data_IF_534341469965
#
_entry.id   IF_534341469965
#
_cell.length_a   1.000
_cell.length_b   1.000
_cell.length_c   1.000
_cell.angle_alpha   90.00
_cell.angle_beta   90.00
_cell.angle_gamma   90.00
#
_symmetry.space_group_name_H-M   'P 1'
#
loop_
_entity.id
_entity.type
_entity.pdbx_description
1 polymer ?
#
# COMPACT_ATOMS: atom_id res chain seq x y z
N UNK A 1 -71.86 -9.05 -35.36
CA UNK A 1 -71.61 -7.48 -35.17
C UNK A 1 -71.54 -7.86 -32.95
N UNK A 2 -70.15 -7.41 -32.36
CA UNK A 2 -68.71 -6.64 -33.16
C UNK A 2 -68.17 -7.67 -32.18
N UNK A 3 -66.64 -7.56 -32.73
CA UNK A 3 -65.26 -7.98 -31.90
C UNK A 3 -64.67 -6.56 -30.97
N UNK A 4 -64.00 -7.25 -30.12
CA UNK A 4 -62.50 -5.93 -30.13
C UNK A 4 -62.58 -6.24 -28.31
N UNK A 5 -61.06 -6.20 -27.82
CA UNK A 5 -60.47 -6.89 -28.12
C UNK A 5 -59.13 -6.65 -26.48
N UNK A 6 -58.33 -7.39 -26.75
CA UNK A 6 -57.00 -7.78 -25.50
C UNK A 6 -56.65 -6.14 -24.59
N UNK A 7 -56.47 -6.45 -23.50
CA UNK A 7 -55.11 -5.62 -23.04
C UNK A 7 -54.85 -6.42 -22.17
N UNK A 8 -52.85 -6.98 -22.44
CA UNK A 8 -52.01 -7.46 -21.32
C UNK A 8 -51.43 -6.68 -20.42
N UNK A 9 -51.27 -7.13 -18.88
CA UNK A 9 -51.02 -6.34 -17.86
C UNK A 9 -49.48 -6.48 -17.77
N UNK A 10 -48.79 -5.37 -18.20
CA UNK A 10 -47.13 -5.52 -18.57
C UNK A 10 -46.79 -5.00 -16.81
N UNK A 11 -46.26 -5.99 -16.08
CA UNK A 11 -45.55 -5.77 -14.78
C UNK A 11 -44.25 -5.09 -14.98
N UNK A 12 -44.40 -3.59 -14.86
CA UNK A 12 -43.15 -2.83 -14.89
C UNK A 12 -42.14 -3.76 -13.76
N UNK A 13 -40.81 -3.20 -14.06
CA UNK A 13 -39.83 -3.88 -13.31
C UNK A 13 -39.09 -2.31 -13.00
N UNK A 14 -39.49 -2.50 -11.14
CA UNK A 14 -39.34 -1.17 -10.03
C UNK A 14 -37.57 -0.87 -10.56
N UNK A 15 -37.12 -0.06 -11.34
CA UNK A 15 -35.59 0.24 -11.04
C UNK A 15 -35.64 1.03 -9.61
N UNK A 16 -35.03 0.58 -8.53
CA UNK A 16 -35.04 1.23 -7.16
C UNK A 16 -33.68 1.91 -7.75
N UNK A 17 -33.66 3.01 -8.00
CA UNK A 17 -32.41 4.22 -7.79
C UNK A 17 -32.01 4.40 -6.62
N UNK A 18 -31.43 3.90 -5.48
CA UNK A 18 -30.71 4.38 -4.39
C UNK A 18 -28.98 5.48 -4.60
N UNK A 19 -29.91 6.80 -4.79
CA UNK A 19 -28.37 7.21 -5.12
C UNK A 19 -28.13 8.01 -3.03
N UNK A 20 -27.32 7.83 -2.80
CA UNK A 20 -26.08 8.23 -1.97
C UNK A 20 -24.57 8.35 -2.08
N UNK A 21 -24.05 9.13 -2.29
CA UNK A 21 -22.69 9.13 -1.06
C UNK A 21 -21.14 8.91 -1.04
N UNK A 22 -20.49 9.69 -2.10
CA UNK A 22 -18.49 9.18 -1.60
C UNK A 22 -18.06 8.24 -2.56
N UNK A 23 -17.25 8.70 -3.09
CA UNK A 23 -16.01 7.97 -4.09
C UNK A 23 -16.54 7.01 -4.88
N UNK A 24 -15.44 7.16 -6.26
CA UNK A 24 -15.46 6.49 -7.22
C UNK A 24 -14.53 5.26 -6.72
N UNK A 25 -14.86 4.27 -6.50
CA UNK A 25 -14.41 2.86 -7.23
C UNK A 25 -14.97 2.96 -8.43
N UNK A 26 -14.12 1.99 -9.17
CA UNK A 26 -13.78 1.83 -10.11
C UNK A 26 -14.82 0.75 -10.61
N UNK A 27 -15.73 0.89 -10.59
CA UNK A 27 -16.60 -0.19 -10.22
C UNK A 27 -17.25 -0.34 -11.52
N UNK A 28 -16.59 -1.16 -12.57
CA UNK A 28 -17.31 -1.53 -14.09
C UNK A 28 -17.93 -2.25 -13.60
N UNK A 29 -19.55 -2.21 -12.78
CA UNK A 29 -20.60 -3.47 -12.50
C UNK A 29 -20.99 -3.92 -13.97
N UNK A 30 -21.12 -5.02 -14.16
CA UNK A 30 -21.45 -5.17 -15.75
C UNK A 30 -23.42 -5.66 -15.24
N UNK A 31 -24.48 -5.64 -16.05
CA UNK A 31 -25.19 -6.83 -15.72
C UNK A 31 -24.78 -8.46 -15.67
N UNK A 32 -25.41 -9.11 -15.43
CA UNK A 32 -25.54 -10.10 -15.31
C UNK A 32 -25.79 -10.99 -16.42
N UNK A 33 -25.03 -11.71 -16.98
CA UNK A 33 -25.44 -12.19 -18.07
C UNK A 33 -25.94 -13.60 -17.99
N UNK A 34 -26.73 -14.08 -18.59
CA UNK A 34 -27.40 -15.47 -18.24
C UNK A 34 -27.58 -16.14 -19.63
N UNK A 35 -26.82 -17.85 -19.14
CA UNK A 35 -26.90 -18.36 -20.26
C UNK A 35 -27.13 -20.04 -19.51
N UNK A 36 -27.75 -20.81 -19.90
CA UNK A 36 -28.44 -21.98 -19.63
C UNK A 36 -28.18 -22.24 -18.23
N UNK A 37 -27.24 -22.76 -17.35
CA UNK A 37 -27.53 -23.21 -16.26
C UNK A 37 -27.06 -21.94 -15.40
N UNK A 38 -26.26 -21.07 -15.41
CA UNK A 38 -25.39 -19.76 -14.93
C UNK A 38 -26.03 -18.83 -15.12
N UNK A 39 -26.05 -17.77 -14.40
CA UNK A 39 -25.84 -16.27 -14.45
C UNK A 39 -24.60 -15.54 -14.01
N UNK A 40 -23.44 -14.88 -14.85
CA UNK A 40 -22.25 -14.84 -14.33
C UNK A 40 -22.42 -13.09 -14.97
N UNK A 41 -21.36 -12.40 -13.85
CA UNK A 41 -21.22 -10.66 -13.95
C UNK A 41 -19.89 -11.08 -13.44
N UNK A 42 -19.31 -9.39 -14.02
CA UNK A 42 -18.25 -9.03 -13.54
C UNK A 42 -18.68 -7.71 -12.23
N UNK A 43 -17.98 -8.21 -10.99
CA UNK A 43 -18.75 -6.57 -10.11
C UNK A 43 -17.85 -5.96 -10.05
N UNK A 44 -16.83 -6.07 -10.10
CA UNK A 44 -15.22 -4.98 -9.88
C UNK A 44 -14.04 -5.68 -10.92
N UNK A 45 -12.96 -5.01 -10.99
CA UNK A 45 -11.63 -5.17 -11.80
C UNK A 45 -10.81 -3.53 -11.02
N UNK A 46 -9.65 -4.22 -10.82
CA UNK A 46 -8.23 -3.54 -10.62
C UNK A 46 -6.77 -4.21 -10.80
N UNK A 47 -5.97 -3.09 -10.90
CA UNK A 47 -4.61 -3.78 -11.40
C UNK A 47 -4.10 -4.26 -10.28
N UNK A 48 -3.39 -5.69 -9.87
CA UNK A 48 -2.96 -6.11 -8.92
C UNK A 48 -1.48 -6.54 -9.26
N UNK A 49 -0.83 -6.92 -7.93
CA UNK A 49 0.75 -7.04 -8.00
C UNK A 49 1.32 -7.93 -6.96
N UNK A 50 1.80 -9.07 -7.59
CA UNK A 50 2.04 -10.04 -6.15
C UNK A 50 3.68 -9.93 -5.95
N UNK A 51 4.04 -9.95 -4.52
CA UNK A 51 5.70 -9.59 -4.36
C UNK A 51 6.20 -10.55 -5.52
N UNK A 52 7.64 -9.78 -5.40
CA UNK A 52 8.63 -10.22 -6.54
C UNK A 52 7.96 -10.03 -8.59
N UNK A 53 6.72 -10.05 -8.39
CA UNK A 53 6.32 -9.39 -9.77
C UNK A 53 6.81 -8.29 -10.48
N UNK A 54 6.66 -8.68 -11.62
CA UNK A 54 7.05 -7.33 -12.68
C UNK A 54 6.01 -7.00 -14.03
N UNK A 55 5.40 -6.30 -13.78
CA UNK A 55 4.36 -5.87 -15.49
C UNK A 55 5.44 -5.34 -16.00
N UNK A 56 5.35 -5.96 -17.06
CA UNK A 56 5.59 -5.06 -18.68
C UNK A 56 5.66 -3.51 -18.70
N UNK A 57 5.94 -2.86 -19.89
CA UNK A 57 5.68 -1.38 -20.15
C UNK A 57 4.07 -1.62 -20.76
N UNK A 58 3.13 -0.75 -20.01
CA UNK A 58 1.50 -1.04 -20.99
C UNK A 58 1.02 -1.87 -20.26
N UNK A 59 1.82 -3.12 -19.94
CA UNK A 59 1.11 -4.49 -18.95
C UNK A 59 0.87 -4.58 -18.05
N UNK A 60 -0.21 -5.46 -17.43
CA UNK A 60 -0.69 -5.42 -15.60
C UNK A 60 -1.07 -6.51 -15.71
N UNK A 61 -1.15 -6.99 -14.14
CA UNK A 61 -2.04 -7.97 -13.57
C UNK A 61 -3.68 -7.25 -13.34
N UNK A 62 -4.14 -7.66 -14.49
CA UNK A 62 -5.62 -7.45 -14.25
C UNK A 62 -6.53 -8.61 -13.53
N UNK A 63 -7.19 -7.98 -12.10
CA UNK A 63 -7.99 -9.08 -11.24
C UNK A 63 -9.19 -8.15 -11.54
N UNK A 64 -9.93 -9.65 -12.40
CA UNK A 64 -11.73 -9.08 -12.32
C UNK A 64 -12.48 -10.26 -11.04
N UNK A 65 -13.03 -9.39 -10.42
CA UNK A 65 -14.00 -9.75 -9.10
C UNK A 65 -15.48 -10.39 -10.10
N UNK A 66 -15.43 -11.42 -10.03
CA UNK A 66 -16.63 -12.09 -11.12
C UNK A 66 -18.00 -12.97 -10.28
N UNK A 67 -18.19 -13.21 -10.03
CA UNK A 67 -19.97 -13.30 -9.43
C UNK A 67 -20.28 -14.24 -10.51
N UNK A 68 -20.42 -15.94 -9.76
CA UNK A 68 -21.49 -17.05 -10.71
C UNK A 68 -22.45 -17.08 -9.52
N UNK A 69 -23.56 -17.41 -10.45
CA UNK A 69 -24.82 -18.06 -9.95
C UNK A 69 -25.49 -19.10 -10.48
N UNK A 70 -25.60 -20.33 -9.83
CA UNK A 70 -26.46 -21.05 -10.19
C UNK A 70 -27.75 -21.44 -10.42
N UNK A 71 -28.56 -21.09 -11.66
CA UNK A 71 -30.07 -20.87 -11.79
C UNK A 71 -30.30 -22.53 -12.14
N UNK A 72 -29.47 -23.42 -12.28
CA UNK A 72 -30.39 -24.60 -12.83
C UNK A 72 -30.54 -25.35 -11.31
N UNK A 73 -31.82 -26.58 -11.56
CA UNK A 73 -32.06 -27.16 -10.72
C UNK A 73 -31.27 -28.35 -9.66
N UNK A 74 -29.86 -28.68 -10.40
CA UNK A 74 -28.62 -29.23 -9.47
C UNK A 74 -27.62 -28.43 -9.43
N UNK A 75 -26.68 -29.14 -8.53
CA UNK A 75 -25.15 -28.50 -7.90
C UNK A 75 -24.51 -28.31 -9.25
N UNK A 76 -23.73 -26.99 -9.28
CA UNK A 76 -23.03 -27.53 -10.88
C UNK A 76 -21.17 -27.24 -9.80
N UNK A 77 -19.99 -27.63 -10.03
CA UNK A 77 -19.36 -27.54 -9.88
C UNK A 77 -18.40 -26.48 -10.54
N UNK A 78 -17.62 -25.61 -9.62
CA UNK A 78 -17.26 -24.44 -10.70
C UNK A 78 -15.40 -24.56 -10.13
N UNK A 79 -14.94 -23.73 -10.88
CA UNK A 79 -13.72 -23.24 -10.81
C UNK A 79 -13.03 -22.45 -11.76
N UNK A 80 -11.83 -21.68 -11.47
CA UNK A 80 -11.39 -21.21 -12.40
C UNK A 80 -10.87 -21.53 -13.91
N UNK A 81 -10.73 -22.50 -13.86
CA UNK A 81 -10.78 -23.20 -15.59
C UNK A 81 -11.88 -23.14 -15.93
N UNK A 82 -13.08 -22.91 -15.47
CA UNK A 82 -14.11 -22.35 -16.06
C UNK A 82 -13.87 -20.62 -17.47
N UNK A 83 -13.37 -20.00 -16.44
CA UNK A 83 -12.84 -18.95 -17.62
C UNK A 83 -11.72 -18.74 -18.38
N UNK A 84 -11.91 -18.27 -19.41
CA UNK A 84 -11.25 -17.88 -20.35
C UNK A 84 -11.08 -16.45 -20.97
N UNK A 85 -9.90 -15.70 -21.01
CA UNK A 85 -10.13 -14.35 -21.35
C UNK A 85 -9.32 -14.63 -23.19
N UNK A 86 -10.26 -13.85 -23.86
CA UNK A 86 -9.39 -13.73 -25.34
C UNK A 86 -9.43 -12.32 -25.36
N UNK A 87 -8.16 -12.49 -26.32
CA UNK A 87 -8.41 -11.07 -26.71
C UNK A 87 -8.58 -10.61 -28.54
N UNK A 88 -8.30 -9.14 -28.93
CA UNK A 88 -9.03 -8.89 -29.95
C UNK A 88 -8.99 -9.80 -31.15
N UNK A 89 -7.49 -11.31 -31.24
CA UNK A 89 -7.21 -11.69 -32.36
C UNK A 89 -7.48 -13.47 -32.14
N UNK A 90 -8.39 -13.41 -31.14
CA UNK A 90 -8.94 -14.78 -30.51
C UNK A 90 -7.94 -15.58 -29.68
N UNK A 91 -6.58 -14.90 -29.53
CA UNK A 91 -5.50 -15.11 -28.49
C UNK A 91 -5.42 -15.51 -26.94
N UNK A 92 -6.18 -16.96 -26.67
CA UNK A 92 -6.05 -16.99 -25.07
C UNK A 92 -5.43 -16.21 -24.30
N UNK A 93 -5.58 -15.53 -23.73
CA UNK A 93 -4.75 -15.39 -22.06
C UNK A 93 -4.65 -16.27 -20.85
N UNK A 94 -3.78 -16.79 -20.84
CA UNK A 94 -3.56 -17.96 -19.48
C UNK A 94 -3.87 -16.86 -18.34
N UNK A 95 -4.48 -17.44 -17.53
CA UNK A 95 -5.11 -17.36 -16.40
C UNK A 95 -3.60 -17.16 -15.15
N UNK A 96 -3.20 -15.85 -14.27
CA UNK A 96 -2.27 -16.40 -13.14
C UNK A 96 -2.57 -16.59 -11.47
N UNK A 97 -2.44 -17.89 -11.19
CA UNK A 97 -2.55 -17.97 -10.66
C UNK A 97 -2.03 -16.75 -9.19
N UNK A 98 -2.12 -16.01 -8.39
CA UNK A 98 -1.63 -15.69 -7.63
C UNK A 98 -2.52 -16.14 -6.00
N UNK A 99 -1.21 -16.20 -5.29
CA UNK A 99 -1.46 -16.24 -3.70
C UNK A 99 -1.39 -14.70 -2.99
N UNK A 100 -2.25 -14.74 -2.02
CA UNK A 100 -2.10 -13.52 -1.25
C UNK A 100 -2.72 -14.35 -0.01
N UNK A 101 -1.78 -13.83 1.08
CA UNK A 101 -1.83 -14.79 2.79
C UNK A 101 -2.81 -14.72 3.58
N UNK A 102 -3.32 -13.35 3.09
CA UNK A 102 -4.71 -12.71 4.01
C UNK A 102 -6.38 -13.02 3.10
N UNK A 103 -7.19 -13.25 3.46
CA UNK A 103 -8.58 -13.73 3.43
C UNK A 103 -9.09 -12.41 2.55
N UNK A 104 -8.16 -11.55 2.16
CA UNK A 104 -8.87 -10.27 1.39
C UNK A 104 -8.61 -10.30 0.00
N UNK A 105 -7.51 -10.64 -0.75
CA UNK A 105 -8.01 -11.30 -1.84
C UNK A 105 -7.56 -12.95 -2.25
N UNK A 106 -9.54 -12.88 -2.54
CA UNK A 106 -9.23 -14.75 -2.40
C UNK A 106 -9.50 -15.17 -4.27
N UNK A 107 -8.78 -15.93 -4.63
CA UNK A 107 -9.01 -16.50 -6.17
C UNK A 107 -10.16 -17.44 -6.20
N UNK A 108 -10.54 -17.70 -7.61
CA UNK A 108 -11.79 -18.06 -7.71
C UNK A 108 -11.27 -19.65 -7.33
N UNK A 109 -11.64 -20.01 -6.63
CA UNK A 109 -11.38 -21.60 -6.18
C UNK A 109 -12.22 -22.90 -6.50
N UNK A 110 -12.03 -23.55 -6.70
CA UNK A 110 -12.83 -25.09 -7.11
C UNK A 110 -13.61 -24.73 -5.83
N UNK A 111 -15.20 -24.82 -6.37
CA UNK A 111 -16.08 -24.97 -5.51
C UNK A 111 -17.41 -25.73 -6.00
N UNK A 112 -18.16 -26.76 -5.15
CA UNK A 112 -19.49 -27.02 -5.69
C UNK A 112 -20.90 -26.06 -4.99
N UNK A 113 -21.55 -24.97 -6.16
CA UNK A 113 -22.44 -24.41 -5.57
C UNK A 113 -23.87 -25.01 -6.58
N UNK A 114 -25.04 -24.99 -4.74
CA UNK A 114 -26.08 -25.25 -5.15
C UNK A 114 -27.07 -24.61 -5.95
N UNK A 115 -28.25 -25.21 -6.18
CA UNK A 115 -29.29 -24.27 -6.77
C UNK A 115 -29.45 -22.90 -5.82
N UNK A 116 -29.68 -21.82 -6.61
CA UNK A 116 -29.88 -20.63 -6.52
C UNK A 116 -28.45 -19.75 -5.35
N UNK A 117 -27.38 -20.33 -5.32
CA UNK A 117 -26.95 -19.80 -4.40
C UNK A 117 -25.66 -19.11 -5.30
N UNK A 118 -24.82 -17.90 -4.77
CA UNK A 118 -23.18 -17.23 -5.58
C UNK A 118 -22.29 -17.60 -4.92
N UNK A 119 -21.14 -17.47 -5.54
CA UNK A 119 -19.95 -17.73 -5.37
C UNK A 119 -19.39 -16.22 -5.80
N UNK A 120 -18.61 -15.60 -5.13
CA UNK A 120 -18.10 -14.61 -5.56
C UNK A 120 -16.30 -14.87 -5.53
N UNK A 121 -15.24 -14.11 -6.64
CA UNK A 121 -13.63 -14.25 -6.41
C UNK A 121 -13.35 -13.57 -7.44
N UNK A 122 -11.92 -13.70 -7.01
CA UNK A 122 -11.20 -13.22 -8.03
C UNK A 122 -10.52 -14.03 -9.14
N UNK A 123 -10.51 -13.55 -11.04
CA UNK A 123 -9.44 -14.35 -11.46
C UNK A 123 -8.42 -13.06 -11.63
N UNK A 124 -7.21 -14.14 -12.38
CA UNK A 124 -6.33 -12.74 -12.62
C UNK A 124 -5.92 -13.01 -14.02
N UNK A 125 -5.31 -12.34 -14.81
CA UNK A 125 -4.60 -12.15 -16.13
C UNK A 125 -4.00 -10.97 -16.68
N UNK A 126 -2.74 -11.32 -17.16
CA UNK A 126 -1.61 -10.56 -17.78
C UNK A 126 -2.75 -9.76 -18.52
N UNK A 127 -2.47 -8.78 -19.37
CA UNK A 127 -3.35 -7.86 -19.74
C UNK A 127 -2.28 -6.46 -20.17
N UNK A 128 -2.64 -5.90 -21.48
CA UNK A 128 -2.80 -4.67 -21.67
C UNK A 128 -3.38 -3.81 -21.21
N UNK A 129 -2.97 -2.92 -21.15
CA UNK A 129 -3.94 -1.94 -20.38
C UNK A 129 -4.60 -0.86 -21.14
N UNK A 130 -4.83 -0.99 -22.45
CA UNK A 130 -5.22 -0.14 -23.15
C UNK A 130 -6.31 -1.20 -24.42
N UNK A 131 -6.33 -2.37 -24.26
CA UNK A 131 -7.12 -3.53 -25.24
C UNK A 131 -8.30 -4.02 -24.22
N UNK A 132 -8.83 -4.15 -25.16
CA UNK A 132 -10.16 -4.97 -25.01
C UNK A 132 -9.96 -6.18 -25.15
N UNK A 133 -10.80 -6.68 -24.34
CA UNK A 133 -11.22 -8.46 -24.33
C UNK A 133 -12.39 -9.28 -24.42
N UNK A 134 -12.42 -10.15 -24.15
CA UNK A 134 -13.70 -11.11 -24.07
C UNK A 134 -13.75 -12.44 -23.15
N UNK A 135 -14.21 -12.11 -21.79
CA UNK A 135 -14.10 -13.10 -20.84
C UNK A 135 -15.24 -14.05 -21.15
N UNK A 136 -14.98 -15.29 -21.46
CA UNK A 136 -15.75 -16.58 -21.71
C UNK A 136 -15.81 -17.17 -20.07
N UNK A 137 -17.28 -17.78 -19.54
CA UNK A 137 -17.36 -18.37 -18.75
C UNK A 137 -18.11 -20.16 -19.45
N UNK A 138 -17.50 -21.08 -19.18
CA UNK A 138 -18.37 -22.20 -19.73
C UNK A 138 -18.29 -23.26 -18.39
N UNK A 139 -19.14 -23.74 -17.44
CA UNK A 139 -19.05 -24.31 -16.63
C UNK A 139 -19.28 -25.80 -16.96
N UNK A 140 -18.14 -26.87 -16.42
CA UNK A 140 -18.48 -28.58 -16.53
C UNK A 140 -19.28 -28.49 -16.16
N UNK A 141 -20.57 -29.19 -16.34
CA UNK A 141 -21.81 -30.11 -15.87
C UNK A 141 -21.15 -31.71 -15.53
N UNK A 142 -21.57 -32.04 -14.59
CA UNK A 142 -21.66 -33.27 -14.52
C UNK A 142 -23.10 -34.21 -14.95
N UNK A 143 -23.79 -33.64 -15.68
CA UNK A 143 -25.39 -34.05 -16.31
C UNK A 143 -24.75 -34.36 -17.73
N UNK A 144 -25.69 -35.00 -18.38
CA UNK A 144 -26.09 -34.79 -20.47
C UNK A 144 -26.44 -33.12 -20.67
N UNK A 145 -26.36 -32.45 -19.83
CA UNK A 145 -26.97 -31.04 -20.12
C UNK A 145 -26.34 -30.54 -21.03
N UNK A 146 -25.96 -29.94 -22.29
CA UNK A 146 -25.09 -29.19 -22.43
C UNK A 146 -24.74 -28.14 -21.95
N UNK A 147 -23.70 -27.48 -21.63
CA UNK A 147 -23.18 -26.19 -21.11
C UNK A 147 -22.96 -24.96 -22.13
N UNK A 148 -23.78 -24.18 -21.82
CA UNK A 148 -23.71 -22.76 -22.58
C UNK A 148 -22.84 -22.01 -22.15
N UNK A 149 -22.21 -21.44 -23.33
CA UNK A 149 -21.21 -20.08 -22.60
C UNK A 149 -21.67 -18.89 -22.73
N UNK A 150 -20.88 -17.79 -21.78
CA UNK A 150 -20.96 -16.69 -21.53
C UNK A 150 -20.10 -15.68 -22.06
N UNK A 151 -20.74 -14.99 -22.64
CA UNK A 151 -19.23 -14.05 -22.98
C UNK A 151 -19.54 -12.57 -22.09
N UNK A 152 -18.65 -11.95 -21.58
CA UNK A 152 -18.46 -11.06 -21.07
C UNK A 152 -17.27 -10.12 -21.75
N UNK A 153 -17.79 -8.67 -22.25
CA UNK A 153 -16.86 -8.24 -22.66
C UNK A 153 -15.76 -7.33 -21.81
N UNK A 154 -14.69 -7.24 -21.49
CA UNK A 154 -13.89 -6.47 -20.49
C UNK A 154 -13.09 -5.73 -21.62
N UNK A 155 -12.93 -4.34 -21.09
CA UNK A 155 -11.86 -3.16 -21.41
C UNK A 155 -11.48 -2.96 -20.49
N UNK A 156 -9.99 -2.87 -20.73
CA UNK A 156 -8.94 -3.21 -19.69
C UNK A 156 -8.38 -1.72 -19.14
N UNK A 157 -8.90 -0.56 -20.27
CA UNK A 157 -9.07 0.56 -19.80
C UNK A 157 -9.56 1.13 -19.16
N UNK A 158 -10.27 0.50 -18.70
CA UNK A 158 -11.74 1.17 -17.38
C UNK A 158 -11.23 0.24 -16.25
N UNK A 159 -10.63 -0.25 -15.91
CA UNK A 159 -10.11 -0.29 -14.48
C UNK A 159 -8.55 0.58 -14.33
N UNK A 160 -8.99 0.62 -12.85
CA UNK A 160 -7.72 1.62 -12.18
C UNK A 160 -6.96 0.65 -11.81
N UNK A 161 -5.82 1.59 -11.87
CA UNK A 161 -4.72 1.25 -10.85
C UNK A 161 -4.15 2.08 -10.08
N UNK A 162 -4.34 1.56 -9.09
CA UNK A 162 -3.54 2.41 -7.77
C UNK A 162 -2.29 2.52 -7.22
N UNK A 163 -1.52 2.04 -8.14
CA UNK A 163 0.19 1.82 -7.61
C UNK A 163 0.62 3.10 -7.45
N UNK A 164 0.67 4.22 -8.48
CA UNK A 164 0.71 5.63 -7.95
C UNK A 164 0.18 6.06 -6.86
N UNK A 165 -1.18 6.12 -6.77
CA UNK A 165 -1.60 6.66 -5.17
C UNK A 165 -1.17 6.08 -4.15
N UNK A 166 -0.89 4.35 -4.59
CA UNK A 166 -0.10 3.73 -2.40
C UNK A 166 1.22 4.43 -2.68
N UNK A 167 1.73 4.39 -3.74
CA UNK A 167 3.02 5.22 -3.45
C UNK A 167 3.12 6.69 -2.66
N UNK A 168 2.62 7.39 -3.06
CA UNK A 168 1.62 8.68 -2.51
C UNK A 168 1.02 8.77 -1.30
N UNK A 169 0.68 7.60 -1.30
CA UNK A 169 0.47 7.41 -0.01
C UNK A 169 1.24 7.07 1.09
N UNK A 170 2.58 6.21 1.07
CA UNK A 170 3.38 6.15 1.78
C UNK A 170 4.16 7.41 1.54
N UNK A 171 4.77 8.27 0.74
CA UNK A 171 5.23 9.06 0.67
C UNK A 171 4.89 10.35 1.58
N UNK A 172 3.78 10.44 1.39
CA UNK A 172 2.87 11.22 2.45
C UNK A 172 3.10 11.01 3.45
N UNK A 173 2.71 9.60 4.36
CA UNK A 173 3.14 9.18 5.86
C UNK A 173 4.51 9.08 5.93
N UNK A 174 5.67 9.08 5.37
CA UNK A 174 6.67 8.82 5.95
C UNK A 174 7.38 10.25 5.46
N UNK A 175 7.25 11.42 4.77
CA UNK A 175 7.21 12.80 4.80
C UNK A 175 6.71 13.50 5.84
N UNK A 176 5.38 13.44 6.38
CA UNK A 176 4.47 14.21 7.14
C UNK A 176 5.04 13.40 9.09
N UNK A 177 5.42 12.27 9.30
CA UNK A 177 5.25 11.78 10.18
C UNK A 177 6.95 11.10 10.80
N UNK A 178 7.88 11.54 9.46
CA UNK A 178 9.60 11.37 10.00
C UNK A 178 10.33 13.17 9.41
N UNK A 179 9.53 13.28 8.71
CA UNK A 179 10.40 14.68 8.41
C UNK A 179 9.51 15.87 8.57
N UNK A 180 8.10 15.71 9.52
CA UNK A 180 7.46 16.91 9.42
C UNK A 180 6.99 17.65 8.21
N UNK A 181 6.73 16.85 7.05
CA UNK A 181 7.23 18.09 6.09
C UNK A 181 5.79 17.22 4.80
N UNK A 182 5.22 18.47 4.33
CA UNK A 182 3.76 18.28 3.42
C UNK A 182 5.06 18.70 1.99
N UNK A 183 3.86 17.30 1.50
CA UNK A 183 4.55 17.39 0.04
C UNK A 183 3.52 16.96 -0.83
N UNK A 184 3.59 17.21 -2.53
CA UNK A 184 2.26 17.49 -3.63
C UNK A 184 1.64 16.27 -3.06
N UNK A 185 2.30 15.13 -2.94
CA UNK A 185 0.96 14.16 -2.81
C UNK A 185 -0.04 14.25 -1.38
N UNK A 186 0.24 15.34 -0.39
CA UNK A 186 -0.74 15.81 0.16
C UNK A 186 -2.27 16.32 -0.95
N UNK A 187 -1.89 17.14 -1.45
CA UNK A 187 -2.62 17.63 -2.33
C UNK A 187 -3.28 16.62 -3.43
N UNK A 188 -2.62 15.92 -4.48
CA UNK A 188 -3.10 15.68 -5.18
C UNK A 188 -3.40 13.90 -5.41
N UNK A 189 -3.20 13.44 -4.65
CA UNK A 189 -3.66 12.08 -4.44
C UNK A 189 -5.45 12.19 -4.15
N UNK A 190 -5.60 10.69 -4.82
CA UNK A 190 -6.96 10.29 -5.13
C UNK A 190 -8.01 9.60 -3.95
N UNK A 191 -6.57 8.90 -3.41
CA UNK A 191 -6.61 8.02 -1.85
C UNK A 191 -6.17 8.63 -1.16
N UNK A 192 -6.91 8.36 0.36
CA UNK A 192 -6.50 9.41 1.65
C UNK A 192 -5.91 7.80 3.03
N UNK A 193 -5.18 8.84 3.78
CA UNK A 193 -4.60 7.98 4.68
C UNK A 193 -5.55 8.19 5.81
N UNK A 194 -5.87 7.08 6.96
CA UNK A 194 -7.14 7.44 8.05
C UNK A 194 -5.64 7.24 9.32
N UNK A 195 -4.89 7.43 8.89
CA UNK A 195 -3.52 7.85 10.28
C UNK A 195 -3.68 9.05 10.63
N UNK A 196 -3.18 9.34 12.42
CA UNK A 196 -3.60 10.73 12.88
C UNK A 196 -1.84 10.52 12.26
N UNK A 197 -1.97 11.26 11.73
CA UNK A 197 -0.33 11.64 11.29
C UNK A 197 0.17 12.81 12.21
N UNK A 198 -0.41 13.57 13.21
CA UNK A 198 0.24 14.51 13.50
C UNK A 198 0.06 14.09 14.88
N UNK A 199 -0.57 13.33 15.50
CA UNK A 199 0.30 12.04 16.64
C UNK A 199 1.25 11.55 16.42
N UNK A 200 1.07 10.43 15.03
CA UNK A 200 2.21 9.39 14.35
C UNK A 200 3.63 10.47 14.76
N UNK A 201 4.16 11.71 14.43
CA UNK A 201 4.64 12.27 14.33
C UNK A 201 5.36 12.97 15.45
N UNK A 202 4.40 12.98 16.25
CA UNK A 202 4.66 13.23 18.28
C UNK A 202 4.68 12.16 18.56
N UNK A 203 4.64 11.17 18.53
CA UNK A 203 5.14 9.79 19.02
C UNK A 203 6.83 9.34 18.53
N UNK A 204 6.92 9.83 17.01
CA UNK A 204 8.28 9.73 16.63
C UNK A 204 9.16 10.35 17.34
N UNK A 205 8.69 11.65 17.50
CA UNK A 205 9.64 12.66 17.91
C UNK A 205 10.03 12.28 19.38
N UNK A 206 8.97 11.95 20.47
CA UNK A 206 9.23 11.07 21.70
C UNK A 206 10.43 10.18 21.84
N UNK A 207 10.41 9.14 20.81
CA UNK A 207 10.89 7.78 20.89
C UNK A 207 12.24 8.88 20.77
N UNK A 208 12.14 9.58 19.30
CA UNK A 208 13.67 9.78 19.17
C UNK A 208 14.60 10.50 20.27
N UNK A 209 13.86 11.54 20.89
CA UNK A 209 13.88 11.96 21.57
C UNK A 209 14.69 10.91 23.04
N UNK A 210 13.71 10.15 23.47
CA UNK A 210 14.18 9.30 24.18
C UNK A 210 15.40 8.47 23.99
N UNK A 211 15.85 8.04 22.44
CA UNK A 211 16.99 7.04 22.47
C UNK A 211 18.29 8.34 22.07
N UNK A 212 18.15 9.16 21.47
CA UNK A 212 18.89 10.49 21.95
C UNK A 212 19.48 10.66 22.77
N UNK A 213 19.20 10.64 23.75
CA UNK A 213 19.08 11.03 25.31
C UNK A 213 20.51 9.63 25.72
N UNK A 214 20.20 8.46 25.51
CA UNK A 214 20.91 7.29 25.76
C UNK A 214 22.57 7.36 25.48
N UNK A 215 21.94 8.62 24.05
CA UNK A 215 23.77 8.51 23.57
C UNK A 215 24.54 9.14 24.54
N UNK A 216 23.99 10.45 25.65
CA UNK A 216 24.50 10.92 26.73
C UNK A 216 24.74 10.30 28.33
N UNK A 217 26.12 10.44 28.43
CA UNK A 217 26.24 9.65 29.58
C UNK A 217 26.60 10.41 31.02
N UNK A 218 27.10 11.44 30.57
CA UNK A 218 27.72 12.15 31.68
C UNK A 218 27.17 13.47 31.85
N UNK A 219 26.04 14.21 30.62
CA UNK A 219 25.13 15.21 30.67
C UNK A 219 24.14 14.04 30.31
N UNK A 220 23.09 14.99 31.36
CA UNK A 220 21.11 14.68 30.73
C UNK A 220 20.71 15.80 30.26
N UNK A 221 20.49 15.55 29.15
CA UNK A 221 19.71 16.88 28.63
C UNK A 221 18.39 16.95 29.08
N UNK A 222 17.68 18.17 29.03
CA UNK A 222 16.65 18.63 28.83
C UNK A 222 15.30 17.97 28.24
N UNK A 223 14.47 17.79 28.01
CA UNK A 223 13.45 17.00 27.49
C UNK A 223 13.37 18.38 26.13
N UNK A 224 13.61 20.12 26.02
CA UNK A 224 13.62 20.61 25.38
C UNK A 224 14.91 21.22 24.70
N UNK A 225 15.95 20.68 25.06
CA UNK A 225 17.38 20.37 24.22
C UNK A 225 17.43 19.50 23.48
N UNK A 226 16.72 18.47 23.96
CA UNK A 226 16.42 16.74 22.66
C UNK A 226 15.48 17.33 21.94
N UNK A 227 14.42 17.66 22.08
CA UNK A 227 13.41 18.20 21.11
C UNK A 227 14.29 19.21 19.60
N UNK A 228 14.57 19.90 20.20
CA UNK A 228 15.34 20.90 19.34
C UNK A 228 16.45 20.02 18.29
N UNK A 229 17.59 19.54 18.78
CA UNK A 229 18.03 18.75 18.07
C UNK A 229 17.50 17.32 16.78
N UNK A 230 16.30 17.05 17.65
CA UNK A 230 15.29 16.22 16.99
C UNK A 230 14.97 17.21 15.60
N UNK A 231 14.45 18.38 16.03
CA UNK A 231 13.75 19.34 14.72
C UNK A 231 14.75 19.92 13.79
N UNK A 232 15.84 19.88 14.11
CA UNK A 232 17.02 20.06 13.30
C UNK A 232 17.60 19.17 12.77
N UNK A 233 17.36 18.20 13.00
CA UNK A 233 17.87 16.59 12.25
C UNK A 233 16.59 16.32 11.01
N UNK A 234 15.28 16.56 11.59
CA UNK A 234 14.07 16.42 10.85
C UNK A 234 14.58 17.50 9.59
N UNK A 235 14.59 18.93 9.95
CA UNK A 235 14.66 20.17 9.32
C UNK A 235 16.08 20.04 8.43
N UNK A 236 16.94 19.04 8.58
CA UNK A 236 18.19 19.12 7.70
C UNK A 236 17.52 17.79 7.05
N UNK A 237 17.45 16.77 6.98
CA UNK A 237 16.70 15.83 5.96
C UNK A 237 15.63 15.92 5.41
N UNK A 238 14.56 17.11 5.57
CA UNK A 238 13.70 17.56 4.43
C UNK A 238 14.47 18.34 3.14
N UNK A 239 15.35 19.06 3.35
CA UNK A 239 16.73 19.52 2.53
C UNK A 239 17.25 18.48 1.49
N UNK A 240 17.85 17.43 2.21
CA UNK A 240 19.06 16.15 1.83
C UNK A 240 18.08 14.85 1.70
N UNK A 241 17.80 14.46 2.01
CA UNK A 241 17.04 13.08 1.87
C UNK A 241 16.35 12.89 0.65
N UNK A 242 16.83 11.89 0.17
CA UNK A 242 16.24 11.31 -0.95
C UNK A 242 15.39 10.03 -1.02
N UNK A 243 14.61 9.81 -0.93
CA UNK A 243 14.10 8.53 -0.71
C UNK A 243 13.49 7.98 -2.33
N UNK A 244 13.06 6.75 -2.28
CA UNK A 244 12.52 6.18 -3.53
C UNK A 244 11.63 5.87 -2.74
N UNK A 245 10.23 5.12 -3.76
CA UNK A 245 9.02 4.07 -3.39
C UNK A 245 9.31 3.10 -4.81
N UNK A 246 9.22 1.61 -4.00
CA UNK A 246 8.60 1.30 -5.15
C UNK A 246 7.69 0.47 -4.60
N UNK A 247 6.29 0.05 -5.56
CA UNK A 247 5.18 -1.04 -5.12
C UNK A 247 5.70 -2.08 -5.33
N UNK A 248 5.80 -3.38 -4.08
CA UNK A 248 6.40 -4.34 -3.69
C UNK A 248 4.97 -5.67 -3.72
N UNK A 249 4.14 -5.03 -3.49
CA UNK A 249 2.40 -5.29 -3.78
C UNK A 249 1.36 -5.04 -3.75
N UNK A 250 0.45 -5.34 -4.78
CA UNK A 250 -0.57 -4.39 -4.49
C UNK A 250 -1.97 -5.41 -4.59
N UNK A 251 -2.96 -5.26 -3.57
CA UNK A 251 -4.47 -5.83 -4.23
C UNK A 251 -5.16 -5.01 -3.42
N UNK A 252 -6.74 -5.01 -4.26
CA UNK A 252 -7.59 -4.27 -4.00
C UNK A 252 -7.74 -3.31 -2.37
N UNK A 253 -7.34 -4.41 -1.24
CA UNK A 253 -7.75 -3.78 -0.07
C UNK A 253 -6.48 -3.61 0.53
N UNK A 254 -5.21 -3.95 0.00
CA UNK A 254 -3.90 -4.29 1.08
C UNK A 254 -2.80 -3.57 -0.07
N UNK A 255 -1.47 -3.45 0.36
CA UNK A 255 -0.59 -3.33 -0.60
C UNK A 255 0.89 -3.10 0.70
N UNK A 256 1.87 -3.45 -0.13
CA UNK A 256 3.33 -3.25 0.68
C UNK A 256 4.27 -2.29 -0.65
N UNK A 257 4.23 -1.10 0.62
CA UNK A 257 5.57 -0.42 -0.54
C UNK A 257 7.28 -0.57 -0.01
N UNK A 258 8.00 -0.77 -0.81
CA UNK A 258 9.25 -0.73 -0.33
C UNK A 258 9.72 0.51 -0.15
N UNK A 259 10.39 1.28 0.38
CA UNK A 259 10.86 2.67 0.93
C UNK A 259 12.42 2.58 1.51
N UNK A 260 13.19 3.18 0.05
CA UNK A 260 14.65 3.26 0.57
C UNK A 260 15.48 4.65 0.85
N UNK A 261 15.50 4.69 2.14
CA UNK A 261 15.86 6.54 2.14
C UNK A 261 17.32 6.34 2.20
N UNK A 262 17.97 7.26 2.20
CA UNK A 262 19.24 8.02 1.77
C UNK A 262 19.17 9.44 2.37
N UNK A 263 19.87 9.00 3.74
CA UNK A 263 19.68 10.59 4.49
C UNK A 263 20.85 10.93 5.32
N UNK A 264 20.68 11.55 6.63
CA UNK A 264 21.62 11.95 7.40
C UNK A 264 21.73 10.93 8.04
N UNK A 265 23.17 10.60 8.76
CA UNK A 265 22.93 9.06 10.00
C UNK A 265 24.04 9.57 11.10
N UNK A 266 23.69 9.31 12.22
CA UNK A 266 24.98 9.63 13.43
C UNK A 266 26.22 9.26 12.76
N UNK A 267 25.96 8.22 12.41
CA UNK A 267 27.77 7.43 12.28
C UNK A 267 28.13 8.45 11.22
N UNK A 268 27.48 9.57 10.07
CA UNK A 268 28.34 10.09 9.25
C UNK A 268 28.73 11.70 9.92
N UNK A 269 28.59 11.48 11.44
CA UNK A 269 28.96 12.52 12.73
C UNK A 269 29.97 12.59 13.05
N UNK A 270 30.76 13.36 12.94
CA UNK A 270 32.40 13.33 13.45
C UNK A 270 32.09 13.70 14.85
N UNK A 271 31.45 12.98 16.02
CA UNK A 271 31.44 13.27 17.45
C UNK A 271 32.85 13.61 18.15
N UNK A 272 33.85 12.93 17.77
CA UNK A 272 34.92 13.14 18.54
C UNK A 272 35.98 14.18 18.02
N UNK A 273 35.72 14.48 16.80
CA UNK A 273 36.04 16.15 16.45
C UNK A 273 35.45 17.13 17.18
N UNK A 274 34.41 16.83 17.53
CA UNK A 274 33.30 18.20 18.30
C UNK A 274 34.18 18.21 19.52
N UNK A 275 34.40 16.59 20.05
CA UNK A 275 34.59 16.83 21.49
C UNK A 275 36.17 17.37 21.73
N UNK A 276 36.87 16.56 20.86
CA UNK A 276 38.52 17.28 20.51
C UNK A 276 38.86 18.72 20.34
N UNK A 277 37.46 19.59 19.56
CA UNK A 277 37.73 21.02 19.78
C UNK A 277 37.35 21.68 20.91
N UNK A 278 36.12 21.24 21.89
CA UNK A 278 35.91 21.32 23.39
C UNK A 278 36.78 21.34 23.76
N UNK A 279 37.80 20.25 23.89
CA UNK A 279 39.16 19.92 24.54
C UNK A 279 39.77 21.24 24.63
N UNK A 280 40.46 21.25 23.12
CA UNK A 280 41.24 22.06 22.97
C UNK A 280 40.83 23.58 22.83
N UNK A 281 39.51 23.94 23.02
CA UNK A 281 39.23 25.18 23.30
C UNK A 281 38.87 25.69 24.87
N UNK A 282 39.34 24.86 25.57
CA UNK A 282 38.84 24.79 26.95
C UNK A 282 40.11 24.00 28.19
N UNK A 283 41.55 24.16 27.57
CA UNK A 283 42.77 23.65 27.61
C UNK A 283 42.97 24.51 29.36
N UNK A 284 42.65 23.71 30.23
CA UNK A 284 43.68 24.41 31.76
C UNK A 284 41.92 25.12 32.21
N UNK A 285 41.07 25.13 31.93
CA UNK A 285 39.88 25.76 32.21
C UNK A 285 38.97 24.70 33.50
N UNK A 286 39.31 23.60 33.38
CA UNK A 286 38.58 22.60 34.35
C UNK A 286 39.83 22.14 35.61
N UNK A 287 39.46 22.01 36.75
CA UNK A 287 39.86 21.40 37.81
C UNK A 287 39.74 20.09 38.27
N UNK A 288 38.15 19.91 37.51
CA UNK A 288 37.54 18.75 38.14
C UNK A 288 37.09 18.01 36.82
N UNK A 289 37.29 16.88 36.81
CA UNK A 289 37.06 15.88 35.02
C UNK A 289 35.68 15.63 34.84
N UNK A 290 34.66 15.49 36.15
CA UNK A 290 33.45 15.33 35.87
C UNK A 290 32.69 16.34 35.47
N UNK A 291 33.12 17.38 35.50
CA UNK A 291 32.80 18.99 34.90
C UNK A 291 32.75 19.18 33.96
N UNK A 292 33.80 18.76 33.84
CA UNK A 292 34.78 18.74 32.08
C UNK A 292 34.03 18.17 31.56
N UNK A 293 33.66 16.82 31.68
CA UNK A 293 32.97 15.41 30.88
C UNK A 293 31.33 16.12 30.38
N UNK A 294 30.71 16.41 31.49
CA UNK A 294 29.12 17.00 31.60
C UNK A 294 29.23 18.24 30.42
N UNK A 295 30.07 19.56 30.48
CA UNK A 295 30.13 20.61 29.74
C UNK A 295 30.79 19.83 28.07
N UNK A 296 31.29 18.76 27.99
CA UNK A 296 31.63 18.66 26.64
C UNK A 296 30.68 17.91 25.77
N UNK A 297 29.45 16.94 26.71
CA UNK A 297 28.65 16.05 25.95
C UNK A 297 27.43 17.47 26.11
N UNK A 298 27.34 18.79 27.03
CA UNK A 298 26.27 19.29 26.43
C UNK A 298 26.89 20.34 25.35
N UNK A 299 27.98 20.66 25.19
CA UNK A 299 28.51 21.72 24.25
C UNK A 299 28.55 20.02 22.96
N UNK A 300 28.68 19.32 22.83
CA UNK A 300 28.58 17.96 21.59
C UNK A 300 26.77 18.18 21.26
N UNK A 301 26.32 18.18 22.46
CA UNK A 301 24.64 18.69 22.04
C UNK A 301 24.40 20.08 20.98
N UNK A 302 24.82 20.78 21.38
CA UNK A 302 24.62 22.03 20.99
C UNK A 302 25.68 22.45 19.54
N UNK A 303 26.35 21.59 19.22
CA UNK A 303 27.16 21.28 17.94
C UNK A 303 26.26 20.95 16.75
N UNK A 304 25.74 19.62 17.30
CA UNK A 304 24.88 18.94 16.58
C UNK A 304 23.90 19.47 15.19
N UNK A 305 23.29 20.37 15.30
CA UNK A 305 22.66 21.20 14.53
C UNK A 305 23.19 21.42 13.79
N UNK A 306 24.13 22.48 13.81
CA UNK A 306 25.36 22.52 12.84
C UNK A 306 25.81 21.74 12.08
N UNK A 307 26.34 20.36 12.62
CA UNK A 307 27.03 19.51 11.52
C UNK A 307 26.08 18.65 10.79
N UNK A 308 24.95 18.52 11.39
CA UNK A 308 23.81 18.25 10.38
C UNK A 308 23.56 18.54 8.96
N UNK A 309 23.60 20.21 8.64
CA UNK A 309 23.46 20.63 7.64
C UNK A 309 24.62 20.50 6.89
N UNK A 310 26.18 19.95 7.26
CA UNK A 310 27.20 19.93 6.52
C UNK A 310 27.15 18.52 6.63
N UNK A 311 26.56 17.21 7.27
CA UNK A 311 26.73 16.24 7.35
C UNK A 311 26.29 15.48 5.65
N UNK A 312 27.01 14.37 4.86
CA UNK A 312 26.52 13.65 4.04
C UNK A 312 25.59 12.63 4.26
N UNK A 313 25.02 12.14 3.03
CA UNK A 313 23.42 11.22 3.34
C UNK A 313 24.44 10.05 2.81
N UNK A 314 23.43 8.57 3.35
CA UNK A 314 23.51 7.39 2.93
C UNK A 314 22.75 6.58 3.41
N UNK A 315 22.97 5.67 2.65
CA UNK A 315 21.96 4.50 2.87
C UNK A 315 22.11 3.96 4.15
N UNK A 316 21.16 3.33 5.08
CA UNK A 316 21.52 2.75 5.85
C UNK A 316 22.22 1.41 5.59
N UNK A 317 23.23 1.16 6.52
CA UNK A 317 24.13 0.08 6.40
C UNK A 317 23.32 -1.24 6.18
N UNK A 318 22.54 -1.61 7.39
CA UNK A 318 21.65 -2.99 6.90
C UNK A 318 20.62 -3.10 6.35
N UNK A 319 20.43 -2.47 5.43
CA UNK A 319 19.35 -1.92 4.61
C UNK A 319 19.17 -3.13 3.93
N UNK A 320 18.16 -3.80 3.83
CA UNK A 320 18.18 -4.77 2.41
C UNK A 320 18.17 -3.69 1.09
N UNK A 321 18.84 -4.48 -0.42
CA UNK A 321 18.39 -4.03 -1.57
C UNK A 321 17.52 -3.30 -1.67
N UNK A 322 16.39 -3.89 -1.50
CA UNK A 322 14.50 -3.70 -2.22
C UNK A 322 14.37 -2.39 -0.82
N UNK A 323 15.41 -2.35 0.49
CA UNK A 323 14.93 -1.10 1.06
C UNK A 323 13.76 -1.61 2.61
N UNK A 324 13.17 -1.03 3.21
CA UNK A 324 12.12 -1.45 4.33
C UNK A 324 10.55 -1.53 3.37
N UNK A 325 10.35 -2.75 4.01
CA UNK A 325 8.80 -2.83 3.88
C UNK A 325 7.90 -1.68 4.78
N UNK A 326 6.76 -0.70 3.90
CA UNK A 326 6.03 -0.59 4.75
C UNK A 326 4.64 -1.09 4.22
N UNK A 327 3.49 -1.73 4.99
CA UNK A 327 2.01 -2.42 4.73
C UNK A 327 1.48 -1.40 5.28
N UNK A 328 0.25 -1.68 4.22
CA UNK A 328 -0.82 -0.39 3.92
C UNK A 328 -1.80 -1.30 4.08
N UNK A 329 -3.01 -0.96 4.48
CA UNK A 329 -4.45 -1.92 4.48
C UNK A 329 -5.60 -0.93 4.49
N UNK A 330 -6.66 -1.38 3.35
CA UNK A 330 -7.80 -0.26 2.69
C UNK A 330 -9.17 -0.73 3.88
N UNK A 331 -9.50 0.03 4.92
CA UNK A 331 -10.97 0.15 5.63
C UNK A 331 -11.69 1.15 5.15
N UNK A 332 -12.85 1.19 4.69
CA UNK A 332 -14.43 1.80 4.30
C UNK A 332 -13.85 2.85 3.70
N UNK A 333 -12.55 2.83 2.42
CA UNK A 333 -12.45 3.61 1.52
C UNK A 333 -11.35 4.47 2.08
N UNK A 334 -10.45 4.11 2.63
CA UNK A 334 -9.32 4.47 3.64
C UNK A 334 -7.96 3.52 3.95
N UNK A 335 -7.00 4.03 3.07
CA UNK A 335 -6.18 3.30 3.66
C UNK A 335 -5.13 3.81 4.97
N UNK A 336 -4.86 2.82 5.51
CA UNK A 336 -3.83 2.83 7.14
C UNK A 336 -2.82 2.65 6.52
N UNK A 337 -1.65 3.32 6.93
CA UNK A 337 -0.13 1.94 7.22
C UNK A 337 -0.17 1.52 8.50
N UNK A 338 0.14 0.16 8.86
CA UNK A 338 0.40 -0.37 9.90
C UNK A 338 1.75 0.34 10.28
N UNK A 339 1.48 1.26 12.11
CA UNK A 339 2.66 1.51 12.17
C UNK A 339 2.58 1.08 13.60
N UNK A 340 2.48 -0.30 13.95
CA UNK A 340 2.01 -1.11 14.78
C UNK A 340 3.65 -1.73 15.32
N UNK A 341 3.76 -1.92 16.88
CA UNK A 341 4.99 -2.42 17.13
C UNK A 341 4.72 -3.85 17.69
N UNK A 342 5.20 -4.73 16.36
CA UNK A 342 4.98 -6.22 16.44
C UNK A 342 6.42 -6.89 15.73
N UNK A 343 6.06 -8.05 15.99
CA UNK A 343 7.31 -8.56 15.11
C UNK A 343 7.14 -9.15 13.89
N UNK A 344 6.21 -9.07 13.21
CA UNK A 344 5.41 -9.30 12.02
C UNK A 344 6.22 -7.73 11.31
N UNK A 345 5.90 -6.46 11.87
CA UNK A 345 6.25 -5.14 11.24
C UNK A 345 7.76 -5.00 11.63
N UNK A 346 8.68 -5.96 11.24
CA UNK A 346 10.07 -5.89 11.84
C UNK A 346 10.65 -4.65 10.65
N UNK A 347 10.31 -4.59 9.48
CA UNK A 347 10.92 -3.54 8.71
C UNK A 347 10.51 -2.05 9.00
N UNK A 348 9.31 -1.91 9.15
CA UNK A 348 8.85 -0.90 9.77
C UNK A 348 9.39 -0.32 10.89
N UNK A 349 9.77 -1.18 11.89
CA UNK A 349 10.96 -0.52 13.16
C UNK A 349 12.25 -0.18 12.80
N UNK A 350 12.49 -0.81 12.03
CA UNK A 350 14.12 -0.58 10.89
C UNK A 350 13.71 0.75 10.21
N UNK A 351 12.96 0.70 9.55
CA UNK A 351 12.34 2.13 9.03
C UNK A 351 12.66 3.06 9.76
N UNK A 352 12.01 2.94 10.92
CA UNK A 352 12.10 4.38 12.37
C UNK A 352 13.28 4.40 12.63
N UNK A 353 13.85 3.93 13.25
CA UNK A 353 15.26 3.74 13.80
C UNK A 353 16.14 4.09 12.58
N UNK A 354 16.09 4.13 11.39
CA UNK A 354 16.79 4.53 10.58
C UNK A 354 16.50 6.32 10.53
N UNK A 355 15.16 6.25 10.24
CA UNK A 355 14.50 8.27 10.30
C UNK A 355 15.10 8.76 11.32
N UNK A 356 15.14 8.09 12.74
CA UNK A 356 16.47 8.50 13.90
C UNK A 356 17.67 8.70 13.55
N UNK A 357 18.41 8.13 12.42
CA UNK A 357 19.78 8.58 12.26
C UNK A 357 20.24 7.08 12.52
N UNK A 358 20.16 6.29 13.02
CA UNK A 358 20.24 4.81 13.05
C UNK A 358 20.61 4.31 14.37
N UNK A 359 19.66 5.59 15.60
CA UNK A 359 19.46 5.68 16.71
C UNK A 359 18.87 4.02 16.69
N UNK A 360 18.76 2.85 17.75
CA UNK A 360 18.35 1.70 17.95
C UNK A 360 17.62 2.19 19.45
N UNK A 361 16.72 0.92 19.81
CA UNK A 361 16.34 1.01 21.20
C UNK A 361 17.20 0.67 22.26
#
# INVERSE_FOLDING_TARGET
>A
MKKVSTAGLILGTVLLLGACGNSDKGSVTKPAAEAGSTAVKIKSGSYVLEEGDKAGDGAGYLALEVSVKNISKNSIDLSSQDFSLYDKDDDKISEKNIYSEDDFFRSFDGTSLSKGKSVDGYIVFSVEKEQKYELHFKPILQSDEKSKEITLKVDASKYHDDTENIKKLAEQYVSQVFLNKTTAADKENKLKLNNDLGKEHNDFNQQFSARLKKEFTEYVPSDAELGKAVESFETANQKKAKINYTIDQLFPNEATVNVLPEMITFDGIDTDSIITQFVNENEGKYDDYEKASIDAEKYLLQQLPSKFDSATTSQPSDMSGEGYKINLTQKDGKWIVDSSKSDSNYDYQALVSSFMGGLYE
#
